data_IF_558302919072
#
_entry.id   IF_558302919072
#
_cell.length_a   1.000
_cell.length_b   1.000
_cell.length_c   1.000
_cell.angle_alpha   90.00
_cell.angle_beta   90.00
_cell.angle_gamma   90.00
#
_symmetry.space_group_name_H-M   'P 1'
#
loop_
_entity.id
_entity.type
_entity.pdbx_description
1 polymer ?
#
# COMPACT_ATOMS: atom_id res chain seq x y z
N UNK A 1 9.27 -16.82 12.95
CA UNK A 1 8.48 -17.71 12.87
C UNK A 1 7.02 -16.41 12.32
N UNK A 2 6.80 -16.54 11.03
CA UNK A 2 6.06 -15.56 9.85
C UNK A 2 4.17 -15.74 11.07
N UNK A 3 4.18 -14.26 11.54
CA UNK A 3 3.30 -13.90 12.87
C UNK A 3 2.16 -13.50 11.52
N UNK A 4 1.76 -14.05 10.62
CA UNK A 4 1.27 -13.32 10.00
C UNK A 4 -0.11 -13.83 9.64
N UNK A 5 -1.15 -12.34 10.52
CA UNK A 5 -2.32 -13.46 10.76
C UNK A 5 -3.34 -13.03 9.62
N UNK A 6 -3.79 -13.88 9.14
CA UNK A 6 -4.76 -13.76 7.79
C UNK A 6 -5.78 -12.91 8.02
N UNK A 7 -5.85 -11.72 7.03
CA UNK A 7 -6.71 -10.71 7.10
C UNK A 7 -7.80 -11.21 5.48
N UNK A 8 -8.76 -11.18 6.52
CA UNK A 8 -10.29 -10.63 4.80
C UNK A 8 -10.32 -9.32 5.27
N UNK A 9 -10.81 -9.11 3.94
CA UNK A 9 -11.30 -7.44 3.47
C UNK A 9 -12.96 -7.87 3.15
N UNK A 10 -13.62 -7.05 3.27
CA UNK A 10 -15.35 -7.49 3.00
C UNK A 10 -16.06 -5.50 2.70
N UNK A 11 -16.53 -5.71 1.55
CA UNK A 11 -16.71 -4.23 1.70
C UNK A 11 -18.58 -4.22 0.98
N UNK A 12 -19.09 -3.38 1.64
CA UNK A 12 -20.58 -3.50 1.56
C UNK A 12 -21.07 -2.16 0.78
N UNK A 13 -21.58 -2.15 0.15
CA UNK A 13 -22.80 -1.03 -0.66
C UNK A 13 -21.41 0.56 -0.62
N UNK A 14 -20.05 -0.05 -0.91
CA UNK A 14 -19.28 0.85 -0.93
C UNK A 14 -20.11 2.35 -2.59
N UNK A 15 -20.46 3.66 -2.10
CA UNK A 15 -20.39 4.54 -3.09
C UNK A 15 -19.97 5.67 -2.71
N UNK A 16 -19.53 6.63 -3.75
CA UNK A 16 -18.80 7.70 -3.48
C UNK A 16 -19.13 8.63 -4.93
N UNK A 17 -19.94 10.06 -3.83
CA UNK A 17 -20.46 10.86 -4.72
C UNK A 17 -19.50 12.53 -4.86
N UNK A 18 -18.86 13.11 -5.47
CA UNK A 18 -18.31 14.42 -5.51
C UNK A 18 -19.42 15.79 -5.94
N UNK A 19 -19.46 16.11 -5.29
CA UNK A 19 -20.53 17.29 -5.54
C UNK A 19 -22.02 16.63 -5.99
N UNK A 20 -22.57 16.83 -7.07
CA UNK A 20 -23.58 16.19 -7.71
C UNK A 20 -23.56 14.77 -8.75
N UNK A 21 -22.06 14.72 -9.02
CA UNK A 21 -21.60 13.39 -9.26
C UNK A 21 -21.36 12.10 -8.58
N UNK A 22 -22.08 11.28 -9.05
CA UNK A 22 -21.75 9.49 -8.19
C UNK A 22 -20.65 8.98 -9.26
N UNK A 23 -19.67 8.59 -8.42
CA UNK A 23 -18.55 8.11 -8.91
C UNK A 23 -18.42 6.63 -8.89
N UNK A 24 -18.42 6.37 -7.59
CA UNK A 24 -19.30 4.53 -7.26
C UNK A 24 -20.30 4.37 -6.70
N UNK A 25 -21.22 3.45 -7.23
CA UNK A 25 -22.20 3.00 -6.61
C UNK A 25 -22.44 1.85 -6.06
N UNK A 26 -22.58 1.68 -4.74
CA UNK A 26 -23.58 0.23 -4.57
C UNK A 26 -22.27 -0.92 -4.30
N UNK A 27 -21.06 -0.41 -4.98
CA UNK A 27 -19.96 -1.81 -4.81
C UNK A 27 -19.87 -2.57 -3.65
N UNK A 28 -19.87 -4.27 -3.62
CA UNK A 28 -20.13 -4.95 -2.58
C UNK A 28 -19.00 -6.32 -2.97
N UNK A 29 -18.18 -6.36 -2.23
CA UNK A 29 -16.89 -7.50 -2.88
C UNK A 29 -16.63 -8.07 -1.08
N UNK A 30 -16.19 -8.83 -1.69
CA UNK A 30 -14.74 -9.61 -0.43
C UNK A 30 -14.07 -10.12 -0.88
N UNK A 31 -12.40 -10.13 -0.21
CA UNK A 31 -11.24 -10.82 -0.40
C UNK A 31 -10.59 -11.73 0.85
N UNK A 32 -10.31 -13.08 0.44
CA UNK A 32 -10.30 -13.76 1.60
C UNK A 32 -8.76 -13.99 2.14
N UNK A 33 -7.99 -14.24 3.05
CA UNK A 33 -6.54 -14.50 2.90
C UNK A 33 -5.98 -14.94 2.37
N UNK A 34 -5.18 -14.11 1.58
CA UNK A 34 -4.15 -15.22 0.55
C UNK A 34 -4.58 -14.96 -0.83
N UNK A 35 -5.92 -14.27 -1.09
CA UNK A 35 -6.25 -13.90 -2.34
C UNK A 35 -6.08 -13.07 -2.61
N UNK A 36 -5.67 -13.00 -4.52
CA UNK A 36 -5.61 -11.22 -4.77
C UNK A 36 -7.30 -11.22 -5.96
N UNK A 37 -7.33 -9.48 -5.37
CA UNK A 37 -8.21 -8.95 -6.15
C UNK A 37 -8.09 -8.33 -7.13
N UNK A 38 -8.35 -8.48 -8.65
CA UNK A 38 -7.79 -7.31 -9.66
C UNK A 38 -8.79 -6.73 -9.83
N UNK A 39 -9.28 -5.23 -9.94
CA UNK A 39 -10.08 -4.30 -10.39
C UNK A 39 -9.69 -4.00 -11.70
N UNK A 40 -11.02 -4.48 -12.14
CA UNK A 40 -10.51 -4.16 -14.17
C UNK A 40 -11.81 -3.23 -14.17
N UNK A 41 -11.45 -2.41 -15.53
CA UNK A 41 -12.48 -1.55 -15.98
C UNK A 41 -12.31 -0.53 -17.23
N UNK A 42 -12.99 0.02 -17.94
CA UNK A 42 -12.25 1.06 -18.42
C UNK A 42 -11.31 2.35 -17.95
N UNK A 43 -10.97 3.30 -18.11
CA UNK A 43 -10.02 4.56 -18.14
C UNK A 43 -11.09 4.97 -17.96
N UNK A 44 -11.00 5.99 -16.59
CA UNK A 44 -12.01 6.95 -16.09
C UNK A 44 -13.11 5.80 -15.07
N UNK A 45 -13.40 4.74 -15.39
CA UNK A 45 -14.09 4.19 -14.18
C UNK A 45 -14.28 3.98 -12.59
N UNK A 46 -13.36 4.77 -12.35
CA UNK A 46 -13.30 5.22 -10.78
C UNK A 46 -12.09 4.42 -10.27
N UNK A 47 -11.28 3.28 -10.93
CA UNK A 47 -10.55 2.33 -10.37
C UNK A 47 -9.42 2.91 -9.02
N UNK A 48 -8.99 3.72 -9.43
CA UNK A 48 -8.37 4.65 -8.46
C UNK A 48 -9.13 4.53 -7.54
N UNK A 49 -10.03 5.66 -7.33
CA UNK A 49 -10.94 5.95 -6.51
C UNK A 49 -11.53 4.98 -5.81
N UNK A 50 -11.49 4.07 -5.85
CA UNK A 50 -12.20 2.76 -5.23
C UNK A 50 -11.15 2.04 -4.08
N UNK A 51 -9.88 2.03 -4.64
CA UNK A 51 -8.61 2.21 -3.94
C UNK A 51 -7.95 2.81 -2.98
N UNK A 52 -8.33 4.16 -3.28
CA UNK A 52 -8.01 5.45 -2.32
C UNK A 52 -9.08 5.08 -1.53
N UNK A 53 -10.65 4.78 -1.39
CA UNK A 53 -11.05 4.64 -0.62
C UNK A 53 -11.39 3.72 0.33
N UNK A 54 -10.98 1.97 -0.12
CA UNK A 54 -10.54 1.21 0.37
C UNK A 54 -9.53 1.15 1.25
N UNK A 55 -8.27 1.89 1.09
CA UNK A 55 -7.37 2.54 2.00
C UNK A 55 -7.77 3.81 2.85
N UNK A 56 -8.69 4.22 2.80
CA UNK A 56 -9.35 5.60 3.46
C UNK A 56 -8.37 6.16 3.19
N UNK A 57 -8.14 6.69 2.28
CA UNK A 57 -7.71 8.06 1.44
C UNK A 57 -8.54 9.12 1.96
N UNK A 58 -7.88 10.38 2.65
CA UNK A 58 -9.12 11.26 2.87
C UNK A 58 -9.64 11.97 1.05
N UNK A 59 -10.83 12.10 0.77
CA UNK A 59 -11.43 12.22 -0.50
C UNK A 59 -12.40 13.69 0.08
N UNK A 60 -12.64 14.39 -1.06
CA UNK A 60 -13.64 15.10 -0.77
C UNK A 60 -15.22 15.33 -0.64
N UNK A 61 -15.04 13.92 -1.39
CA UNK A 61 -16.71 13.45 -1.75
C UNK A 61 -17.52 12.82 -0.30
N UNK A 62 -18.64 12.17 -0.18
CA UNK A 62 -19.47 11.49 0.37
C UNK A 62 -18.78 10.41 -0.21
N UNK A 63 -18.70 9.20 0.95
CA UNK A 63 -18.41 7.75 1.13
C UNK A 63 -19.57 6.91 1.63
N UNK A 64 -19.93 6.66 1.33
CA UNK A 64 -21.19 5.55 2.20
C UNK A 64 -20.55 3.98 2.01
N UNK A 65 -21.44 3.35 2.56
CA UNK A 65 -21.65 1.43 2.34
C UNK A 65 -20.58 1.78 4.05
N UNK A 66 -19.75 -0.11 4.18
CA UNK A 66 -19.32 0.11 5.30
C UNK A 66 -18.36 -1.17 4.42
N UNK A 67 -17.47 -1.38 5.35
CA UNK A 67 -15.69 -1.92 5.17
C UNK A 67 -15.40 -3.13 6.06
N UNK A 68 -15.11 -3.87 6.33
CA UNK A 68 -15.11 -4.55 7.52
C UNK A 68 -13.57 -5.39 7.20
N UNK A 69 -13.03 -5.79 8.38
CA UNK A 69 -11.92 -6.57 8.65
C UNK A 69 -12.08 -7.88 9.53
N UNK A 70 -11.87 -8.69 9.01
CA UNK A 70 -12.20 -10.36 10.20
C UNK A 70 -13.17 -10.02 10.13
N UNK A 71 -14.35 -9.35 10.15
CA UNK A 71 -15.54 -9.34 9.86
C UNK A 71 -16.60 -8.51 10.95
N UNK A 72 -15.29 -7.72 10.84
CA UNK A 72 -14.82 -6.47 11.96
C UNK A 72 -14.98 -4.92 11.28
N UNK A 73 -16.07 -4.00 12.03
CA UNK A 73 -15.39 -2.77 11.49
C UNK A 73 -14.45 -2.24 12.30
N UNK A 74 -13.79 -1.85 11.54
CA UNK A 74 -12.27 -0.99 11.70
C UNK A 74 -12.32 0.59 11.98
N UNK A 75 -11.89 1.27 13.11
CA UNK A 75 -11.40 2.33 13.09
C UNK A 75 -10.34 3.10 11.69
N UNK A 76 -10.64 3.95 11.47
CA UNK A 76 -9.16 4.60 10.74
C UNK A 76 -8.53 4.31 10.60
N UNK A 77 -7.81 4.65 11.94
CA UNK A 77 -6.24 5.02 12.64
C UNK A 77 -5.84 3.25 12.60
N UNK A 78 -6.88 2.97 13.01
CA UNK A 78 -5.62 0.85 13.37
C UNK A 78 -6.05 0.61 11.85
N UNK A 79 -6.78 1.00 10.82
CA UNK A 79 -6.73 0.09 9.58
C UNK A 79 -5.48 0.59 9.14
N UNK A 80 -4.88 2.27 9.18
CA UNK A 80 -3.75 2.74 8.97
C UNK A 80 -2.99 1.99 8.94
N UNK A 81 -2.49 1.23 10.28
CA UNK A 81 -1.53 0.49 11.04
C UNK A 81 -1.14 -0.73 9.97
N UNK A 82 -2.42 -1.11 9.26
CA UNK A 82 -2.12 -2.91 9.00
C UNK A 82 -1.77 -2.67 7.46
N UNK A 83 -2.65 -1.97 6.56
CA UNK A 83 -2.70 -1.71 5.43
C UNK A 83 -1.39 -1.01 4.62
N UNK A 84 -0.98 -1.66 3.80
CA UNK A 84 -0.01 -1.28 2.93
C UNK A 84 -0.46 -0.15 1.72
N UNK A 85 -0.16 0.91 0.61
CA UNK A 85 -0.80 1.39 -0.17
C UNK A 85 0.72 1.38 -0.86
N UNK A 86 0.26 1.47 -2.34
CA UNK A 86 1.30 1.68 -3.40
C UNK A 86 0.79 2.71 -4.78
N UNK A 87 0.95 3.38 -4.36
CA UNK A 87 0.57 5.39 -5.02
C UNK A 87 0.62 4.57 -6.76
N UNK A 88 0.27 5.45 -7.69
CA UNK A 88 0.41 4.85 -9.33
C UNK A 88 1.77 5.82 -9.74
N UNK A 89 2.00 7.33 -8.73
CA UNK A 89 3.08 8.04 -8.91
C UNK A 89 4.34 7.19 -7.89
N UNK A 90 5.42 7.75 -8.53
CA UNK A 90 6.63 7.06 -7.72
C UNK A 90 6.72 8.17 -6.89
N UNK A 91 6.72 8.02 -5.69
CA UNK A 91 7.31 9.34 -4.50
C UNK A 91 8.72 8.92 -4.06
N UNK A 92 9.29 8.07 -4.33
CA UNK A 92 10.52 8.06 -3.88
C UNK A 92 11.40 8.88 -4.09
N UNK A 93 12.21 9.03 -3.25
CA UNK A 93 13.60 10.24 -2.84
C UNK A 93 14.88 9.63 -3.97
N UNK A 94 14.82 9.99 -4.90
CA UNK A 94 16.02 9.61 -5.72
C UNK A 94 17.14 9.62 -5.22
N UNK A 95 17.68 10.28 -4.35
CA UNK A 95 18.65 10.44 -3.96
C UNK A 95 19.29 9.85 -2.45
N UNK A 96 18.41 8.84 -2.56
CA UNK A 96 18.22 7.83 -1.30
C UNK A 96 18.79 6.72 -2.44
N UNK A 97 19.60 5.90 -1.45
CA UNK A 97 19.93 4.36 -1.88
C UNK A 97 18.37 3.50 -1.38
N UNK A 98 18.26 2.02 -1.71
CA UNK A 98 17.51 1.44 -1.74
C UNK A 98 17.66 1.09 -0.22
N UNK A 99 18.60 0.95 -0.06
CA UNK A 99 18.87 0.16 1.77
C UNK A 99 18.20 1.49 2.82
N UNK A 100 18.55 3.47 2.61
CA UNK A 100 17.77 4.12 2.85
C UNK A 100 16.75 4.28 3.07
N UNK A 101 15.64 3.89 1.55
CA UNK A 101 14.39 4.11 1.44
C UNK A 101 13.92 2.99 2.55
N UNK A 102 14.19 1.76 2.22
CA UNK A 102 13.65 0.69 2.95
C UNK A 102 14.02 1.08 4.60
N UNK A 103 14.88 1.26 5.10
CA UNK A 103 15.38 1.55 6.47
C UNK A 103 14.48 3.08 6.93
N UNK A 104 14.54 3.86 6.54
CA UNK A 104 13.03 5.09 6.94
C UNK A 104 11.88 4.48 6.67
N UNK A 105 11.39 3.68 6.30
CA UNK A 105 10.29 3.19 6.08
C UNK A 105 10.17 2.59 7.72
N UNK A 106 11.15 1.27 7.75
CA UNK A 106 11.54 0.70 8.93
C UNK A 106 11.19 1.70 10.10
N UNK A 107 11.90 2.84 10.17
CA UNK A 107 12.32 3.47 11.30
C UNK A 107 10.91 4.37 11.31
N UNK A 108 10.06 4.46 10.62
CA UNK A 108 8.74 5.30 11.12
C UNK A 108 7.99 4.33 11.34
N UNK A 109 7.70 2.63 10.72
CA UNK A 109 6.83 2.27 11.00
C UNK A 109 6.61 1.23 11.78
N UNK A 110 7.55 0.76 12.26
CA UNK A 110 8.09 -0.21 12.75
C UNK A 110 7.91 0.19 14.84
N UNK A 111 7.33 -0.64 15.44
CA UNK A 111 7.31 0.00 17.37
C UNK A 111 8.29 0.23 17.69
N UNK A 112 7.70 1.75 17.91
CA UNK A 112 8.89 2.46 19.30
C UNK A 112 10.03 2.26 20.21
N UNK A 113 9.57 1.53 20.62
CA UNK A 113 10.18 0.45 21.71
C UNK A 113 10.97 -0.55 20.77
N UNK A 114 10.81 -0.72 19.81
CA UNK A 114 11.88 -1.49 18.98
C UNK A 114 13.34 -0.99 18.57
N UNK A 115 14.57 -1.47 18.67
CA UNK A 115 15.71 -1.21 19.13
C UNK A 115 16.19 -0.66 17.57
N UNK A 116 17.36 0.55 17.35
CA UNK A 116 17.27 0.78 15.78
C UNK A 116 18.46 -0.65 15.68
N UNK A 117 19.19 -1.38 16.13
CA UNK A 117 19.30 -2.49 15.44
C UNK A 117 18.59 -3.54 14.67
N UNK A 118 17.51 -3.93 15.53
CA UNK A 118 16.43 -4.83 15.56
C UNK A 118 15.60 -4.21 13.95
N UNK A 119 15.95 -2.97 13.92
CA UNK A 119 15.25 -2.37 12.95
C UNK A 119 15.80 -2.50 11.29
N UNK A 120 17.10 -2.06 11.87
CA UNK A 120 18.23 -2.47 11.31
C UNK A 120 18.36 -3.75 10.55
N UNK A 121 17.71 -4.96 11.29
CA UNK A 121 18.02 -5.84 10.97
C UNK A 121 16.84 -6.77 10.10
N UNK A 122 15.53 -6.21 10.65
CA UNK A 122 14.50 -6.46 10.02
C UNK A 122 14.50 -5.74 8.72
N UNK A 123 14.99 -4.83 8.22
CA UNK A 123 15.12 -3.56 6.65
C UNK A 123 15.86 -4.87 6.20
N UNK A 124 17.29 -5.27 6.26
CA UNK A 124 17.98 -6.54 5.38
C UNK A 124 17.22 -7.54 5.35
N UNK A 125 16.41 -7.93 6.21
CA UNK A 125 15.86 -9.41 6.27
C UNK A 125 14.20 -9.03 5.08
N UNK A 126 13.55 -8.09 5.47
CA UNK A 126 13.04 -7.97 4.26
C UNK A 126 13.68 -7.62 2.30
N UNK A 127 14.39 -6.87 2.28
CA UNK A 127 15.28 -6.83 1.39
C UNK A 127 15.63 -8.32 0.42
N UNK A 128 15.77 -9.06 1.40
CA UNK A 128 16.33 -10.66 1.25
C UNK A 128 14.79 -11.28 0.96
N UNK A 129 14.22 -11.50 1.60
CA UNK A 129 12.54 -11.76 1.48
C UNK A 129 12.12 -11.07 0.18
N UNK A 130 12.30 -9.63 -0.12
CA UNK A 130 11.84 -9.36 -2.15
C UNK A 130 13.01 -9.39 -3.03
N UNK A 131 14.12 -10.10 -2.44
CA UNK A 131 15.04 -10.31 -3.62
C UNK A 131 15.74 -9.64 -4.29
N UNK A 132 15.89 -8.29 -3.37
CA UNK A 132 16.70 -6.82 -3.34
C UNK A 132 18.12 -6.74 -2.77
N UNK A 133 18.13 -7.22 -1.91
CA UNK A 133 19.73 -7.31 -0.95
C UNK A 133 20.32 -6.77 -2.08
N UNK A 134 20.57 -7.12 -3.01
CA UNK A 134 22.37 -6.93 -4.23
C UNK A 134 22.29 -5.79 -4.67
N UNK A 135 20.98 -5.03 -4.73
CA UNK A 135 20.93 -3.85 -4.66
C UNK A 135 20.69 -2.37 -3.95
N UNK A 136 21.13 -3.08 -2.29
CA UNK A 136 20.88 -1.98 -1.34
C UNK A 136 21.35 -1.24 -1.20
N UNK A 137 22.54 -0.86 -1.88
CA UNK A 137 23.81 0.61 -2.01
C UNK A 137 23.52 1.35 -2.90
N UNK A 138 22.63 0.38 -4.55
CA UNK A 138 22.05 1.57 -5.64
C UNK A 138 21.34 2.91 -5.06
N UNK A 139 20.94 3.70 -5.81
CA UNK A 139 20.61 5.17 -5.66
C UNK A 139 18.99 4.72 -6.36
N UNK A 140 17.98 4.80 -5.85
CA UNK A 140 17.21 4.64 -6.29
C UNK A 140 16.53 5.74 -7.66
N UNK A 141 17.11 6.66 -8.05
CA UNK A 141 17.11 7.78 -9.47
C UNK A 141 16.08 8.45 -9.81
N UNK A 142 16.18 9.33 -10.86
CA UNK A 142 15.31 9.72 -11.54
C UNK A 142 14.31 8.57 -12.08
N UNK A 143 13.08 8.84 -12.26
CA UNK A 143 11.91 8.08 -13.24
C UNK A 143 12.09 8.60 -14.22
N UNK A 144 12.61 9.34 -14.99
CA UNK A 144 13.12 10.23 -15.98
C UNK A 144 14.70 9.51 -16.56
N UNK A 145 15.39 8.92 -15.97
CA UNK A 145 16.57 8.46 -15.83
C UNK A 145 16.35 6.59 -16.11
N UNK A 146 15.39 6.49 -17.29
CA UNK A 146 15.25 4.73 -17.65
C UNK A 146 16.42 5.26 -19.18
N UNK A 147 17.19 5.21 -18.57
CA UNK A 147 18.33 4.75 -19.98
C UNK A 147 19.40 4.14 -19.95
N UNK A 148 19.43 3.10 -18.73
CA UNK A 148 20.50 2.18 -18.20
C UNK A 148 20.12 1.11 -18.23
N UNK A 149 18.85 0.72 -18.77
CA UNK A 149 18.35 -0.86 -18.24
C UNK A 149 19.56 -2.50 -19.17
N UNK A 150 20.62 -1.59 -19.98
CA UNK A 150 21.54 -2.63 -20.22
C UNK A 150 22.68 -3.15 -19.99
N UNK A 151 22.53 -3.01 -18.12
CA UNK A 151 23.47 -3.39 -17.36
C UNK A 151 22.95 -4.49 -16.49
N UNK A 152 21.76 -5.20 -16.60
CA UNK A 152 21.38 -6.04 -16.19
C UNK A 152 20.92 -7.79 -17.41
N UNK A 153 21.94 -8.04 -17.88
CA UNK A 153 22.50 -9.29 -18.75
C UNK A 153 23.14 -10.20 -18.51
#
# INVERSE_FOLDING_TARGET
MNDHVPASLHFSSLSYTLGSRTILDGITGQVKPGQILAIMGASGAGKSTFLDILARKNKKGLVTGTTFVNGREVKDEDFRKVVGFVDQEDTLMSTLTVYETVLYSALLRLPRDMSLEAKKFRTLETMQELGILDIKDSRIGDSGAIGDMDKFQ
#
